data_IF_964629500023
#
_entry.id   IF_964629500023
#
_cell.length_a   1.000
_cell.length_b   1.000
_cell.length_c   1.000
_cell.angle_alpha   90.00
_cell.angle_beta   90.00
_cell.angle_gamma   90.00
#
_symmetry.space_group_name_H-M   'P 1'
#
loop_
_entity.id
_entity.type
_entity.pdbx_description
1 polymer ?
#
# COMPACT_ATOMS: atom_id res chain seq x y z
N UNK A 1 -16.54 21.74 -5.20
CA UNK A 1 -16.75 20.07 -4.99
C UNK A 1 -14.93 19.70 -4.58
N UNK A 2 -15.13 18.74 -3.46
CA UNK A 2 -13.60 18.48 -3.15
C UNK A 2 -13.68 17.23 -3.13
N UNK A 3 -12.46 16.49 -3.79
CA UNK A 3 -12.14 14.95 -3.32
C UNK A 3 -10.87 15.01 -2.84
N UNK A 4 -10.75 13.72 -1.88
CA UNK A 4 -10.33 13.25 -1.05
C UNK A 4 -10.10 12.00 -0.91
N UNK A 5 -9.00 11.02 -1.04
CA UNK A 5 -9.09 9.70 -0.74
C UNK A 5 -9.00 9.29 0.64
N UNK A 6 -9.26 10.05 1.60
CA UNK A 6 -9.11 10.33 3.27
C UNK A 6 -9.72 11.46 3.97
N UNK A 7 -10.08 11.00 4.70
CA UNK A 7 -11.05 12.34 5.42
C UNK A 7 -10.46 12.63 6.76
N UNK A 8 -8.97 13.05 6.67
CA UNK A 8 -8.24 13.46 8.39
C UNK A 8 -9.07 14.66 8.86
N UNK A 9 -8.73 15.28 9.72
CA UNK A 9 -9.69 16.15 10.46
C UNK A 9 -9.29 17.33 9.94
N UNK A 10 -8.51 17.73 9.37
CA UNK A 10 -8.03 19.06 8.74
C UNK A 10 -8.62 19.19 7.39
N UNK A 11 -8.74 17.77 6.68
CA UNK A 11 -9.65 18.16 5.44
C UNK A 11 -11.47 18.24 5.24
N UNK A 12 -11.51 17.69 6.99
CA UNK A 12 -13.08 17.98 7.27
C UNK A 12 -13.44 19.44 7.58
N UNK A 13 -12.37 20.41 8.65
CA UNK A 13 -12.45 21.59 8.75
C UNK A 13 -12.35 22.46 7.05
N UNK A 14 -11.86 21.94 5.97
CA UNK A 14 -11.71 22.20 4.96
C UNK A 14 -12.95 22.47 4.20
N UNK A 15 -13.35 21.42 4.08
CA UNK A 15 -15.33 20.77 3.64
C UNK A 15 -16.06 22.02 4.62
N UNK A 16 -16.30 21.93 5.80
CA UNK A 16 -17.11 22.43 6.42
C UNK A 16 -16.81 24.31 6.53
N UNK A 17 -15.67 24.74 6.36
CA UNK A 17 -15.09 25.94 6.05
C UNK A 17 -15.87 26.81 4.64
N UNK A 18 -15.53 25.83 3.83
CA UNK A 18 -16.13 26.23 1.96
C UNK A 18 -16.48 25.31 1.56
N UNK A 19 -17.57 24.81 1.72
CA UNK A 19 -18.83 24.24 1.09
C UNK A 19 -20.20 24.54 2.42
N UNK A 20 -21.33 24.80 1.50
CA UNK A 20 -22.49 24.80 2.41
C UNK A 20 -23.30 23.27 2.11
N UNK A 21 -23.64 23.05 3.03
CA UNK A 21 -24.41 21.70 2.34
C UNK A 21 -23.85 20.72 2.20
N UNK A 22 -22.84 20.53 2.34
CA UNK A 22 -21.89 19.33 1.31
C UNK A 22 -22.58 17.81 1.87
N UNK A 23 -22.81 17.20 0.74
CA UNK A 23 -23.52 15.38 0.35
C UNK A 23 -21.88 14.57 0.44
N UNK A 24 -21.52 14.29 1.36
CA UNK A 24 -20.88 12.98 1.08
C UNK A 24 -21.22 11.80 0.37
N UNK A 25 -20.03 11.41 -0.77
CA UNK A 25 -20.07 10.47 -1.95
C UNK A 25 -19.10 9.66 -1.38
N UNK A 26 -18.84 8.29 -0.72
CA UNK A 26 -17.67 7.59 -0.54
C UNK A 26 -18.23 6.27 -1.34
N UNK A 27 -17.42 5.97 -2.34
CA UNK A 27 -17.04 4.54 -2.44
C UNK A 27 -16.22 3.77 -1.79
N UNK A 28 -17.24 2.74 -1.06
CA UNK A 28 -16.46 2.11 -0.51
C UNK A 28 -16.00 0.70 -1.05
N UNK A 29 -14.43 0.94 -1.06
CA UNK A 29 -13.53 -0.20 -2.14
C UNK A 29 -14.15 -1.72 -0.91
N UNK A 30 -14.49 -2.53 -0.99
CA UNK A 30 -15.03 -3.45 -0.66
C UNK A 30 -13.31 -3.84 -0.35
N UNK A 31 -13.08 -4.36 0.95
CA UNK A 31 -11.78 -4.41 1.27
C UNK A 31 -10.69 -4.94 0.17
N UNK A 32 -9.68 -3.58 0.16
CA UNK A 32 -8.46 -4.30 -0.53
C UNK A 32 -7.43 -4.85 -0.43
N UNK A 33 -7.76 -5.75 0.31
CA UNK A 33 -7.15 -7.08 0.90
C UNK A 33 -7.03 -7.93 -0.39
N UNK A 34 -6.33 -7.60 -1.35
CA UNK A 34 -6.22 -8.20 -2.66
C UNK A 34 -6.21 -9.83 -2.50
N UNK A 35 -7.03 -10.56 -1.99
CA UNK A 35 -7.49 -11.85 -1.21
C UNK A 35 -6.58 -12.92 -2.43
N UNK A 36 -6.20 -12.68 -3.25
CA UNK A 36 -5.42 -13.56 -4.73
C UNK A 36 -4.07 -13.06 -4.58
N UNK A 37 -3.43 -12.11 -3.73
CA UNK A 37 -1.90 -12.00 -3.74
C UNK A 37 -1.55 -12.62 -2.32
N UNK A 38 -0.43 -13.85 -2.43
CA UNK A 38 0.12 -14.44 -1.69
C UNK A 38 1.33 -13.87 -1.07
N UNK A 39 1.36 -13.15 0.30
CA UNK A 39 2.16 -12.48 1.05
C UNK A 39 2.71 -13.14 2.47
N UNK A 40 3.78 -13.16 2.19
CA UNK A 40 4.90 -13.70 3.02
C UNK A 40 6.00 -12.27 3.99
N UNK A 41 6.67 -13.17 4.64
CA UNK A 41 7.48 -11.93 5.09
C UNK A 41 8.73 -13.14 5.86
N UNK A 42 9.88 -12.37 5.84
CA UNK A 42 10.87 -13.12 6.11
C UNK A 42 12.02 -12.32 6.95
N UNK A 43 11.94 -12.83 8.61
CA UNK A 43 12.82 -11.76 9.72
C UNK A 43 14.60 -12.07 9.44
N UNK A 44 15.01 -11.64 8.80
CA UNK A 44 16.80 -11.52 8.28
C UNK A 44 17.41 -10.49 9.07
N UNK A 45 18.79 -10.27 9.35
CA UNK A 45 19.75 -9.47 10.01
C UNK A 45 19.70 -9.39 8.55
N UNK A 46 19.80 -7.17 8.34
CA UNK A 46 20.61 -6.88 7.32
C UNK A 46 21.40 -7.50 6.50
N UNK A 47 22.52 -7.83 6.82
CA UNK A 47 23.79 -8.63 6.39
C UNK A 47 23.64 -9.22 5.49
N UNK A 48 22.11 -10.34 5.75
CA UNK A 48 21.93 -11.37 5.56
C UNK A 48 20.89 -11.65 4.23
N UNK A 49 20.35 -9.75 4.19
CA UNK A 49 19.02 -9.97 3.25
C UNK A 49 19.42 -10.20 1.51
N UNK A 50 20.30 -9.69 1.20
CA UNK A 50 20.58 -10.68 0.34
C UNK A 50 21.00 -11.99 -0.13
N UNK A 51 21.87 -12.40 0.75
CA UNK A 51 22.10 -14.43 0.36
C UNK A 51 20.24 -14.60 0.56
N UNK A 52 19.91 -14.57 1.45
CA UNK A 52 18.30 -14.50 1.93
C UNK A 52 17.28 -14.30 1.03
N UNK A 53 17.23 -13.56 -0.28
CA UNK A 53 16.41 -13.51 -1.36
C UNK A 53 17.40 -14.31 -2.47
N UNK A 54 18.48 -14.25 -2.65
CA UNK A 54 18.82 -15.18 -3.64
C UNK A 54 18.35 -16.41 -3.37
N UNK A 55 18.58 -17.01 -1.74
CA UNK A 55 17.59 -18.31 -1.67
C UNK A 55 16.44 -18.66 -1.81
N UNK A 56 15.50 -17.51 -1.92
CA UNK A 56 14.17 -17.42 -2.20
C UNK A 56 13.90 -17.82 -3.72
N UNK A 57 14.78 -16.83 -4.44
CA UNK A 57 14.51 -16.32 -6.05
C UNK A 57 15.12 -17.86 -6.55
N UNK A 58 16.37 -18.86 -6.13
CA UNK A 58 16.73 -20.24 -6.23
C UNK A 58 15.88 -21.07 -6.06
N UNK A 59 14.90 -21.13 -4.85
CA UNK A 59 13.94 -22.11 -4.59
C UNK A 59 12.06 -21.90 -5.35
N UNK A 60 12.33 -20.85 -6.09
CA UNK A 60 11.28 -20.45 -6.96
C UNK A 60 11.37 -20.39 -8.00
N UNK A 61 10.60 -21.10 -9.28
CA UNK A 61 10.48 -21.02 -10.90
C UNK A 61 9.83 -19.54 -11.04
N UNK A 62 10.57 -18.54 -11.11
CA UNK A 62 10.24 -16.86 -11.47
C UNK A 62 11.04 -16.43 -12.80
N UNK A 63 9.96 -16.28 -13.91
CA UNK A 63 10.93 -16.17 -15.20
C UNK A 63 10.23 -14.38 -15.35
N UNK A 64 9.76 -13.59 -14.32
CA UNK A 64 9.51 -12.24 -14.18
C UNK A 64 9.40 -11.93 -12.70
N UNK A 65 10.29 -10.74 -12.45
CA UNK A 65 9.78 -10.68 -11.16
C UNK A 65 10.06 -8.90 -10.97
N UNK A 66 9.89 -8.07 -9.80
CA UNK A 66 10.17 -7.03 -9.25
C UNK A 66 10.80 -6.96 -8.04
N UNK A 67 11.63 -6.46 -8.19
CA UNK A 67 12.75 -5.82 -6.17
C UNK A 67 12.30 -4.81 -6.13
N UNK A 68 11.81 -4.20 -5.36
CA UNK A 68 11.53 -2.42 -4.45
C UNK A 68 12.40 -2.56 -2.81
N UNK A 69 13.91 -1.30 -3.89
CA UNK A 69 14.74 -1.46 -2.70
C UNK A 69 14.47 -0.13 -2.18
N UNK A 70 14.35 0.48 -0.82
CA UNK A 70 14.29 1.72 -0.55
C UNK A 70 14.89 3.03 -1.25
N UNK A 71 16.69 2.70 -1.40
CA UNK A 71 17.33 3.02 -1.90
C UNK A 71 18.11 3.15 -2.95
N UNK A 72 18.23 3.86 -3.99
CA UNK A 72 19.03 3.66 -5.31
C UNK A 72 20.65 2.67 -5.10
#
# INVERSE_FOLDING_TARGET
LLFSATMPPEIKRLSRKYMNEPETVAISRKEVTAPTIHQVYYKVFEKNKLDSLCRILDSEEIDLGIVFCRTK
#
